data_IF_207737312978
#
_entry.id   IF_207737312978
#
_cell.length_a   1.000
_cell.length_b   1.000
_cell.length_c   1.000
_cell.angle_alpha   90.00
_cell.angle_beta   90.00
_cell.angle_gamma   90.00
#
_symmetry.space_group_name_H-M   'P 1'
#
loop_
_entity.id
_entity.type
_entity.pdbx_description
1 polymer ?
#
# COMPACT_ATOMS: atom_id res chain seq x y z
N UNK A 1 4.06 20.33 8.06
CA UNK A 1 4.62 18.75 9.04
C UNK A 1 3.54 17.57 8.80
N UNK A 2 3.26 16.31 8.61
CA UNK A 2 2.41 15.52 8.69
C UNK A 2 2.09 15.42 10.07
N UNK A 3 1.25 15.09 10.24
CA UNK A 3 0.22 15.18 11.88
C UNK A 3 0.28 13.55 11.59
N UNK A 4 0.91 12.62 12.86
CA UNK A 4 0.30 11.43 12.88
C UNK A 4 0.00 11.11 14.32
N UNK A 5 -1.31 10.79 14.02
CA UNK A 5 -2.60 10.76 15.45
C UNK A 5 -2.38 9.51 16.11
N UNK A 6 -2.26 9.77 17.26
CA UNK A 6 -1.58 8.73 18.17
C UNK A 6 -2.55 7.95 18.44
N UNK A 7 -3.79 7.82 18.39
CA UNK A 7 -5.30 6.87 18.21
C UNK A 7 -4.91 5.83 16.80
N UNK A 8 -4.32 5.93 16.43
CA UNK A 8 -4.12 5.29 14.65
C UNK A 8 -2.22 4.94 14.76
N UNK A 9 -1.13 5.67 15.41
CA UNK A 9 -0.14 5.24 14.93
C UNK A 9 0.62 5.36 16.76
N UNK A 10 1.82 4.89 16.40
CA UNK A 10 2.73 4.96 17.77
C UNK A 10 4.10 4.93 17.65
N UNK A 11 4.71 6.38 18.37
CA UNK A 11 6.28 6.20 17.86
C UNK A 11 6.46 5.53 18.33
N UNK A 12 7.58 4.57 17.31
CA UNK A 12 8.69 3.26 17.27
C UNK A 12 9.92 3.98 16.61
N UNK A 13 10.78 4.02 17.42
CA UNK A 13 12.28 3.49 16.00
C UNK A 13 12.26 2.61 15.93
N UNK A 14 12.61 2.66 14.51
CA UNK A 14 13.43 1.35 13.85
C UNK A 14 14.70 1.19 13.43
N UNK A 15 15.26 0.29 13.42
CA UNK A 15 16.67 -0.25 13.01
C UNK A 15 16.72 0.28 11.24
N UNK A 16 17.71 0.75 10.97
CA UNK A 16 17.49 1.36 9.23
C UNK A 16 17.67 -0.52 8.40
N UNK A 17 17.89 -1.29 9.44
CA UNK A 17 17.67 -3.17 8.42
C UNK A 17 16.20 -3.46 8.46
N UNK A 18 15.67 -2.95 9.47
CA UNK A 18 14.47 -3.18 9.33
C UNK A 18 13.33 -2.23 8.67
N UNK A 19 13.62 -1.31 8.23
CA UNK A 19 13.32 -0.62 7.12
C UNK A 19 13.58 -1.16 5.56
N UNK A 20 14.80 -1.21 5.93
CA UNK A 20 14.86 -1.96 4.64
C UNK A 20 14.37 -2.99 4.52
N UNK A 21 14.36 -4.28 5.41
CA UNK A 21 13.44 -5.49 4.75
C UNK A 21 11.96 -4.87 5.04
N UNK A 22 11.43 -3.47 5.29
CA UNK A 22 10.06 -3.48 4.76
C UNK A 22 9.81 -3.22 3.11
N UNK A 23 10.95 -2.57 3.17
CA UNK A 23 11.20 -2.00 1.89
C UNK A 23 11.47 -2.85 0.80
N UNK A 24 11.91 -3.80 0.86
CA UNK A 24 12.50 -5.17 0.04
C UNK A 24 10.82 -6.01 0.04
N UNK A 25 10.13 -6.33 1.08
CA UNK A 25 8.92 -6.57 1.33
C UNK A 25 7.64 -5.97 0.23
N UNK A 26 7.76 -4.79 0.09
CA UNK A 26 7.24 -3.90 -0.97
C UNK A 26 7.45 -4.26 -2.16
N UNK A 27 8.64 -4.18 -2.50
CA UNK A 27 9.46 -4.71 -3.85
C UNK A 27 9.23 -6.09 -4.15
N UNK A 28 9.22 -6.74 -3.18
CA UNK A 28 8.89 -8.29 -3.93
C UNK A 28 7.28 -8.39 -4.03
N UNK A 29 6.25 -7.75 -3.57
CA UNK A 29 5.42 -7.88 -4.09
C UNK A 29 5.11 -7.08 -5.18
N UNK A 30 5.56 -6.30 -5.51
CA UNK A 30 5.48 -5.62 -7.09
C UNK A 30 6.16 -6.67 -7.82
N UNK A 31 7.06 -7.12 -7.70
CA UNK A 31 7.65 -8.01 -8.78
C UNK A 31 6.64 -9.40 -9.03
N UNK A 32 6.03 -9.77 -7.55
CA UNK A 32 5.11 -10.65 -8.06
C UNK A 32 3.98 -10.07 -9.09
N UNK A 33 3.12 -9.24 -8.64
CA UNK A 33 2.63 -8.30 -9.53
C UNK A 33 2.72 -8.40 -11.45
N UNK A 34 3.92 -8.07 -11.06
CA UNK A 34 4.72 -7.65 -12.51
C UNK A 34 5.25 -8.69 -13.50
N UNK A 35 5.03 -10.09 -13.00
CA UNK A 35 5.34 -11.45 -13.37
C UNK A 35 4.31 -12.25 -13.44
N UNK A 36 3.18 -11.89 -13.70
CA UNK A 36 2.34 -12.69 -13.72
C UNK A 36 1.13 -12.12 -14.45
N UNK A 37 0.32 -13.02 -15.79
CA UNK A 37 -0.39 -12.07 -16.41
C UNK A 37 -2.40 -12.55 -15.33
N UNK A 38 -2.61 -13.59 -14.33
CA UNK A 38 -3.68 -13.47 -13.89
C UNK A 38 -3.93 -12.28 -12.95
N UNK A 39 -5.10 -11.65 -13.56
CA UNK A 39 -5.84 -10.37 -13.19
C UNK A 39 -5.74 -9.91 -11.56
N UNK A 40 -6.54 -11.52 -10.67
CA UNK A 40 -6.40 -11.37 -9.41
C UNK A 40 -5.13 -11.48 -8.58
N UNK A 41 -4.36 -11.99 -9.65
CA UNK A 41 -2.57 -12.24 -9.09
C UNK A 41 -2.32 -11.04 -9.12
N UNK A 42 -1.77 -10.08 -10.17
CA UNK A 42 -1.94 -8.87 -10.24
C UNK A 42 -2.10 -7.99 -9.18
N UNK A 43 -3.93 -7.41 -9.01
CA UNK A 43 -4.58 -6.57 -8.22
C UNK A 43 -4.04 -7.13 -6.85
N UNK A 44 -4.24 -8.95 -6.25
CA UNK A 44 -3.81 -8.65 -4.58
C UNK A 44 -2.35 -8.41 -4.84
N UNK A 45 -1.23 -8.83 -5.83
CA UNK A 45 0.07 -8.23 -4.97
C UNK A 45 0.53 -6.57 -5.35
N UNK A 46 -0.47 -5.86 -5.89
CA UNK A 46 -0.04 -4.40 -6.35
C UNK A 46 -0.99 -4.04 -5.46
N UNK A 47 -2.03 -4.04 -4.66
CA UNK A 47 -2.27 -3.93 -3.66
C UNK A 47 -1.74 -3.76 -2.24
N UNK A 48 -0.73 -5.22 -1.85
CA UNK A 48 -0.27 -5.70 -0.90
C UNK A 48 0.85 -4.61 -1.00
N UNK A 49 2.15 -4.63 -1.99
CA UNK A 49 2.60 -3.51 -2.40
C UNK A 49 2.78 -2.45 -1.98
N UNK A 50 1.28 -1.86 -2.31
CA UNK A 50 1.21 -0.21 -2.15
C UNK A 50 0.92 0.12 -0.33
N UNK A 51 0.14 -1.01 0.22
CA UNK A 51 0.28 -1.16 1.86
C UNK A 51 1.57 -1.30 2.23
N UNK A 52 2.23 -2.08 2.15
CA UNK A 52 3.46 -2.27 2.94
C UNK A 52 4.60 -0.86 2.29
N UNK A 53 4.85 -0.86 1.35
CA UNK A 53 4.97 0.64 0.91
C UNK A 53 4.79 1.75 1.58
N UNK A 54 3.80 1.78 2.04
CA UNK A 54 2.71 2.65 3.28
C UNK A 54 4.07 2.10 4.37
N UNK A 55 3.61 1.48 4.82
CA UNK A 55 4.41 0.91 6.28
C UNK A 55 5.91 1.15 6.89
N UNK A 56 6.53 1.03 5.37
CA UNK A 56 8.13 1.34 4.90
C UNK A 56 8.24 2.62 5.14
N UNK A 57 7.68 3.95 4.59
CA UNK A 57 7.59 5.13 4.86
C UNK A 57 6.96 5.53 6.29
N UNK A 58 5.95 5.22 6.16
CA UNK A 58 5.67 5.73 7.69
C UNK A 58 7.02 4.99 8.77
N UNK A 59 7.26 3.81 8.88
CA UNK A 59 8.47 3.29 9.33
C UNK A 59 9.40 4.07 9.28
N UNK A 60 10.10 4.72 8.47
CA UNK A 60 10.87 5.89 8.03
C UNK A 60 11.15 7.33 8.70
N UNK A 61 9.76 7.66 8.66
CA UNK A 61 9.18 8.43 10.30
C UNK A 61 9.09 8.56 11.50
N UNK A 62 9.64 7.39 11.82
CA UNK A 62 9.70 6.96 13.73
C UNK A 62 8.11 6.41 13.82
N UNK A 63 7.03 6.12 12.89
CA UNK A 63 6.25 5.54 13.56
C UNK A 63 5.69 4.25 13.05
N UNK A 64 4.51 3.34 13.98
CA UNK A 64 4.27 2.32 13.70
C UNK A 64 2.56 2.34 13.63
N UNK A 65 1.91 1.95 12.73
CA UNK A 65 0.34 2.07 12.25
C UNK A 65 0.11 1.00 13.58
N UNK A 66 -1.24 1.50 14.03
CA UNK A 66 -1.87 -0.17 15.36
C UNK A 66 -2.45 -0.63 14.42
N UNK A 67 -2.35 -1.78 14.41
CA UNK A 67 -3.55 -2.56 14.01
C UNK A 67 -5.09 -2.88 14.19
N UNK A 68 -5.73 -1.45 14.00
CA UNK A 68 -7.00 -1.19 14.69
C UNK A 68 -7.89 -1.22 13.16
N UNK A 69 -9.13 -1.43 13.52
CA UNK A 69 -10.18 -1.29 12.10
C UNK A 69 -10.05 -0.06 11.38
N UNK A 70 -9.95 0.18 10.58
CA UNK A 70 -9.75 0.90 9.47
C UNK A 70 -7.98 1.83 9.50
N UNK A 71 -6.93 0.75 9.50
CA UNK A 71 -5.68 1.35 9.68
C UNK A 71 -5.26 0.67 8.09
N UNK A 72 -5.78 0.07 7.15
CA UNK A 72 -5.62 0.76 5.93
C UNK A 72 -5.60 1.93 5.74
N UNK A 73 -7.09 1.96 5.67
CA UNK A 73 -7.65 4.14 5.32
C UNK A 73 -6.21 4.70 5.72
N UNK A 74 -5.76 4.57 7.09
CA UNK A 74 -4.87 5.59 7.72
C UNK A 74 -3.33 5.16 6.86
N UNK A 75 -2.66 3.94 7.05
CA UNK A 75 -1.82 4.13 5.96
C UNK A 75 -2.09 4.79 4.75
N UNK A 76 -2.73 4.69 3.77
CA UNK A 76 -3.00 5.21 2.34
C UNK A 76 -3.04 6.84 2.41
N UNK A 77 -3.76 7.28 3.99
CA UNK A 77 -3.62 9.05 4.08
C UNK A 77 -2.34 9.53 4.03
N UNK A 78 -1.87 8.46 5.22
CA UNK A 78 0.00 8.97 5.01
C UNK A 78 0.44 8.68 4.21
N UNK A 79 0.69 7.62 3.22
CA UNK A 79 1.20 7.49 2.02
C UNK A 79 0.86 8.58 1.00
N UNK A 80 -0.31 9.01 1.07
CA UNK A 80 -0.59 10.47 0.07
C UNK A 80 -0.18 11.66 0.36
N UNK A 81 0.51 11.67 1.60
CA UNK A 81 0.40 12.95 2.18
C UNK A 81 2.27 13.20 2.02
N UNK A 82 2.67 11.80 2.15
CA UNK A 82 4.42 11.50 2.27
C UNK A 82 4.62 11.58 0.49
N UNK A 83 3.92 11.16 -0.28
CA UNK A 83 4.30 11.22 -1.73
C UNK A 83 3.75 12.74 -2.38
N UNK A 84 2.87 12.81 -1.61
CA UNK A 84 2.16 14.66 -2.04
C UNK A 84 1.32 14.39 -3.60
N UNK A 85 0.22 13.31 -3.07
CA UNK A 85 -0.25 12.88 -3.89
C UNK A 85 -1.20 12.46 -3.40
N UNK A 86 -2.52 12.66 -3.87
CA UNK A 86 -4.07 12.97 -3.37
C UNK A 86 -4.25 11.85 -3.84
N UNK A 87 -4.12 11.28 -5.28
CA UNK A 87 -4.99 9.74 -6.00
C UNK A 87 -4.39 8.63 -5.53
N UNK A 88 -3.10 8.66 -4.56
CA UNK A 88 -3.11 7.40 -3.30
C UNK A 88 -4.09 7.34 -2.61
N UNK A 89 -4.74 8.04 -1.88
CA UNK A 89 -5.76 8.44 -1.19
C UNK A 89 -6.97 7.65 -1.97
N UNK A 90 -7.27 7.80 -3.12
CA UNK A 90 -8.43 8.04 -3.75
C UNK A 90 -8.42 6.33 -4.32
N UNK A 91 -7.64 5.90 -5.45
CA UNK A 91 -7.40 4.95 -5.91
C UNK A 91 -7.05 4.02 -4.53
N UNK A 92 -5.82 3.84 -3.85
CA UNK A 92 -5.66 2.80 -2.78
C UNK A 92 -6.88 2.86 -1.65
N UNK A 93 -7.96 3.66 -1.78
CA UNK A 93 -9.63 3.07 -1.25
C UNK A 93 -10.11 2.78 -1.96
N UNK A 94 -10.51 2.81 -3.36
CA UNK A 94 -10.96 1.95 -4.49
C UNK A 94 -10.26 0.62 -4.30
N UNK A 95 -9.15 0.34 -4.21
CA UNK A 95 -8.40 -1.26 -4.56
C UNK A 95 -8.82 -1.66 -3.15
N UNK A 96 -8.58 -1.12 -1.70
CA UNK A 96 -9.13 -1.35 -0.59
C UNK A 96 -10.69 -1.85 -0.76
N UNK A 97 -11.49 -0.87 -1.29
CA UNK A 97 -13.20 -1.56 -1.16
C UNK A 97 -13.77 -2.82 -2.03
N UNK A 98 -12.92 -2.49 -3.09
CA UNK A 98 -13.12 -3.83 -4.49
C UNK A 98 -12.01 -5.50 -3.51
N UNK A 99 -11.11 -5.12 -3.19
CA UNK A 99 -10.48 -6.35 -2.05
C UNK A 99 -11.64 -7.01 -1.27
N UNK A 100 -12.13 -6.05 -0.62
CA UNK A 100 -13.18 -6.00 0.57
C UNK A 100 -14.61 -7.23 0.01
N UNK A 101 -14.61 -6.45 -1.39
CA UNK A 101 -15.79 -7.03 -1.84
C UNK A 101 -15.60 -8.72 -2.48
N UNK A 102 -14.41 -8.94 -3.18
CA UNK A 102 -13.88 -9.94 -2.92
C UNK A 102 -13.72 -10.69 -2.28
N UNK A 103 -13.26 -10.84 -0.72
CA UNK A 103 -12.63 -11.06 -0.11
C UNK A 103 -13.98 -11.83 1.00
N UNK A 104 -15.14 -10.78 0.98
CA UNK A 104 -16.99 -10.79 2.07
C UNK A 104 -17.42 -11.10 1.11
N UNK A 105 -17.81 -10.72 0.01
CA UNK A 105 -18.68 -10.74 -0.59
C UNK A 105 -18.95 -11.80 -2.15
N UNK A 106 -18.05 -12.73 -1.81
CA UNK A 106 -18.14 -13.26 -3.30
C UNK A 106 -17.38 -13.10 -4.42
N UNK A 107 -16.63 -11.58 -4.79
CA UNK A 107 -16.32 -11.16 -5.67
C UNK A 107 -15.13 -12.07 -6.21
N UNK A 108 -15.29 -12.76 -7.48
CA UNK A 108 -14.06 -13.88 -8.32
C UNK A 108 -13.64 -13.13 -9.26
N UNK A 109 -13.53 -11.08 -9.37
CA UNK A 109 -13.12 -10.32 -10.58
C UNK A 109 -12.77 -9.82 -10.62
N UNK A 110 -11.25 -9.13 -10.79
CA UNK A 110 -10.84 -7.82 -10.98
C UNK A 110 -10.69 -8.30 -12.72
N UNK A 111 -11.10 -7.24 -13.43
CA UNK A 111 -11.17 -7.60 -14.54
C UNK A 111 -9.63 -6.57 -15.46
N UNK A 112 -9.41 -7.27 -16.24
CA UNK A 112 -7.85 -7.36 -16.93
C UNK A 112 -7.23 -5.80 -16.96
N UNK A 113 -8.50 -5.24 -17.38
CA UNK A 113 -7.69 -4.09 -17.64
C UNK A 113 -7.31 -2.99 -16.61
N UNK A 114 -8.73 -3.48 -15.38
CA UNK A 114 -8.90 -2.78 -14.01
C UNK A 114 -7.29 -3.33 -13.06
N UNK A 115 -7.32 -4.51 -13.58
CA UNK A 115 -5.56 -5.17 -12.53
C UNK A 115 -4.28 -4.28 -13.53
N UNK A 116 -4.14 -3.98 -14.38
CA UNK A 116 -3.16 -3.68 -15.39
C UNK A 116 -3.42 -1.63 -15.24
N UNK A 117 -4.35 -0.74 -14.91
CA UNK A 117 -4.43 0.29 -14.39
C UNK A 117 -3.87 0.36 -12.62
N UNK A 118 -4.31 -0.26 -11.74
CA UNK A 118 -3.77 -0.46 -10.54
C UNK A 118 -2.23 -0.77 -10.36
N UNK A 119 -1.78 -2.06 -11.22
CA UNK A 119 -0.63 -2.34 -11.52
C UNK A 119 0.44 -0.69 -11.49
N UNK A 120 0.30 -0.05 -12.80
CA UNK A 120 0.22 0.88 -13.49
C UNK A 120 0.36 2.30 -12.19
N UNK A 121 -0.55 2.07 -11.59
CA UNK A 121 -0.75 3.03 -10.45
C UNK A 121 0.25 2.93 -9.31
N UNK A 122 0.18 1.99 -9.19
CA UNK A 122 1.18 1.26 -7.67
C UNK A 122 2.56 1.64 -8.27
N UNK A 123 2.87 1.17 -9.20
CA UNK A 123 4.34 1.00 -9.72
C UNK A 123 4.83 2.60 -10.10
N UNK A 124 3.86 4.08 -9.96
CA UNK A 124 3.95 5.37 -10.06
C UNK A 124 4.03 5.79 -8.79
N UNK A 125 3.43 5.02 -7.59
CA UNK A 125 3.60 4.96 -6.62
C UNK A 125 5.11 5.12 -5.80
N UNK A 126 5.86 3.91 -6.29
CA UNK A 126 6.96 3.19 -6.26
C UNK A 126 8.12 4.15 -7.02
N UNK A 127 7.48 4.54 -7.62
CA UNK A 127 8.78 5.60 -8.74
C UNK A 127 8.80 7.21 -7.79
N UNK A 128 7.54 7.11 -6.91
CA UNK A 128 7.74 8.58 -6.71
C UNK A 128 8.27 8.58 -5.20
N UNK A 129 8.01 7.13 -4.41
CA UNK A 129 9.29 6.98 -2.91
C UNK A 129 10.43 7.10 -3.22
N UNK A 130 11.41 7.28 -4.88
CA UNK A 130 12.39 6.64 -4.73
C UNK A 130 13.39 5.95 -4.23
N UNK A 131 12.29 4.47 -4.17
CA UNK A 131 12.87 3.22 -3.53
C UNK A 131 12.58 2.30 -4.94
#
# INVERSE_FOLDING_TARGET
>A
MINFESQHFQKLAFEEKQIDQFSMSARHDLEIAESTDIPDVVFKFSYDALIKLGIALIAQKGYKVRSTAGHHVKILEKLSQLLKDEDVLVLGNKMRQERNVNLYDGGIFVGEKDSLEYLKFVKSAFKKAGI
#
